data_IF_462973055758
#
_entry.id   IF_462973055758
#
_cell.length_a   1.000
_cell.length_b   1.000
_cell.length_c   1.000
_cell.angle_alpha   90.00
_cell.angle_beta   90.00
_cell.angle_gamma   90.00
#
_symmetry.space_group_name_H-M   'P 1'
#
loop_
_entity.id
_entity.type
_entity.pdbx_description
1 polymer ?
#
# COMPACT_ATOMS: atom_id res chain seq x y z
N UNK A 1 10.35 6.97 -9.40
CA UNK A 1 9.96 5.21 -8.31
C UNK A 1 10.18 5.83 -7.53
N UNK A 2 8.72 5.56 -6.56
CA UNK A 2 9.14 6.77 -5.22
C UNK A 2 9.85 5.55 -4.21
N UNK A 3 10.91 6.20 -3.24
CA UNK A 3 11.22 5.61 -2.15
C UNK A 3 10.36 5.03 -1.21
N UNK A 4 10.33 3.99 -0.47
CA UNK A 4 9.89 3.23 -0.11
C UNK A 4 9.98 3.52 1.35
N UNK A 5 8.95 3.63 2.38
CA UNK A 5 9.44 3.58 3.65
C UNK A 5 8.53 1.92 4.50
N UNK A 6 9.57 1.22 4.68
CA UNK A 6 9.27 0.41 6.11
C UNK A 6 10.04 1.03 6.91
N UNK A 7 9.00 1.18 8.15
CA UNK A 7 9.95 1.12 9.60
C UNK A 7 10.36 -0.24 10.27
N UNK A 8 11.35 -0.80 10.46
CA UNK A 8 11.45 -2.07 10.93
C UNK A 8 11.95 -2.26 12.75
N UNK A 9 11.35 -2.50 13.33
CA UNK A 9 11.77 -2.60 14.56
C UNK A 9 11.90 -4.28 14.86
N UNK A 10 12.79 -4.78 14.90
CA UNK A 10 13.27 -6.00 15.03
C UNK A 10 12.81 -7.18 15.92
N UNK A 11 12.70 -8.23 15.45
CA UNK A 11 13.08 -9.39 15.66
C UNK A 11 12.77 -10.76 14.78
N UNK A 12 13.32 -11.69 14.40
CA UNK A 12 13.98 -13.09 14.31
C UNK A 12 13.29 -13.73 13.10
N UNK A 13 11.92 -13.50 12.61
CA UNK A 13 11.45 -14.09 11.61
C UNK A 13 11.37 -14.34 10.68
N UNK A 14 11.19 -15.10 9.75
CA UNK A 14 10.90 -14.89 8.06
C UNK A 14 9.50 -13.73 8.34
N UNK A 15 9.78 -12.50 7.77
CA UNK A 15 8.89 -11.43 7.64
C UNK A 15 7.76 -12.19 6.12
N UNK A 16 6.75 -12.04 6.27
CA UNK A 16 5.43 -11.98 5.55
C UNK A 16 6.14 -11.19 4.42
N UNK A 17 6.03 -11.58 3.14
CA UNK A 17 6.51 -10.85 1.95
C UNK A 17 5.23 -9.50 1.45
N UNK A 18 5.42 -8.31 1.58
CA UNK A 18 4.43 -7.29 2.23
C UNK A 18 4.80 -6.75 0.77
N UNK A 19 3.84 -6.91 -0.66
CA UNK A 19 4.06 -5.28 -1.41
C UNK A 19 3.88 -4.10 -0.37
N UNK A 20 4.34 -3.27 -0.98
CA UNK A 20 4.28 -2.04 -0.12
C UNK A 20 4.07 -0.80 -1.46
N UNK A 21 2.58 -1.29 -1.67
CA UNK A 21 2.76 -0.25 -3.09
C UNK A 21 3.20 -0.22 -4.65
N UNK A 22 2.30 0.49 -5.12
CA UNK A 22 2.33 0.69 -6.54
C UNK A 22 2.55 -0.22 -7.45
N UNK A 23 1.78 -1.56 -7.14
CA UNK A 23 1.89 -2.88 -8.29
C UNK A 23 1.43 -2.87 -9.65
N UNK A 24 0.21 -1.78 -9.27
CA UNK A 24 -0.13 -1.16 -10.70
C UNK A 24 -0.20 0.51 -10.77
N UNK A 25 -0.06 0.64 -12.29
CA UNK A 25 -0.50 2.40 -12.08
C UNK A 25 -1.67 2.58 -12.76
N UNK A 26 -2.84 2.41 -12.20
CA UNK A 26 -4.44 2.94 -12.42
C UNK A 26 -4.91 3.54 -13.55
N UNK A 27 -3.48 4.78 -13.31
CA UNK A 27 -4.12 6.02 -14.59
C UNK A 27 -3.57 5.43 -16.05
N UNK A 28 -3.22 4.31 -16.49
CA UNK A 28 -2.91 3.36 -17.35
C UNK A 28 -4.02 2.78 -17.59
N UNK A 29 -4.63 2.42 -17.27
CA UNK A 29 -6.24 1.47 -17.33
C UNK A 29 -7.49 2.25 -17.57
N UNK A 30 -7.47 2.59 -18.51
CA UNK A 30 -8.55 3.67 -18.88
C UNK A 30 -10.11 2.60 -18.19
N UNK A 31 -10.64 1.37 -18.21
CA UNK A 31 -11.49 0.59 -17.95
C UNK A 31 -11.40 0.44 -16.42
N UNK A 32 -12.76 -0.24 -15.79
CA UNK A 32 -12.29 -0.82 -14.26
C UNK A 32 -11.68 -1.95 -14.50
N UNK A 33 -10.67 -2.33 -14.72
CA UNK A 33 -10.02 -3.34 -15.17
C UNK A 33 -8.62 -3.67 -14.79
N UNK A 34 -8.14 -2.85 -13.74
CA UNK A 34 -7.02 -3.07 -13.15
C UNK A 34 -6.78 -3.69 -11.68
N UNK A 35 -8.13 -4.46 -11.64
CA UNK A 35 -7.79 -5.48 -10.81
C UNK A 35 -7.50 -7.07 -11.52
N UNK A 36 -7.40 -7.08 -12.92
CA UNK A 36 -6.50 -8.14 -13.84
C UNK A 36 -5.40 -7.66 -13.41
N UNK A 37 -4.78 -6.39 -13.44
CA UNK A 37 -3.45 -6.01 -13.82
C UNK A 37 -2.78 -6.48 -12.52
N UNK A 38 -3.61 -6.50 -10.88
CA UNK A 38 -3.42 -6.45 -9.78
C UNK A 38 -3.20 -8.00 -9.55
N UNK A 39 -4.47 -8.91 -10.26
CA UNK A 39 -4.54 -10.39 -10.19
C UNK A 39 -3.11 -10.88 -10.72
N UNK A 40 -2.80 -10.42 -12.22
CA UNK A 40 -1.40 -10.93 -12.66
C UNK A 40 0.07 -10.70 -11.89
N UNK A 41 -0.03 -9.46 -10.95
CA UNK A 41 0.96 -8.79 -10.47
C UNK A 41 1.17 -9.62 -9.06
N UNK A 42 -0.06 -9.71 -8.24
CA UNK A 42 0.21 -11.29 -7.36
C UNK A 42 0.14 -12.61 -7.58
N UNK A 43 -0.20 -13.30 -8.90
CA UNK A 43 -0.14 -14.61 -9.01
C UNK A 43 1.32 -15.14 -8.74
N UNK A 44 2.58 -14.39 -9.01
CA UNK A 44 3.82 -15.39 -8.77
C UNK A 44 3.61 -16.04 -7.60
N UNK A 45 3.11 -15.10 -6.61
CA UNK A 45 3.30 -15.19 -4.82
C UNK A 45 2.38 -16.70 -4.88
N UNK A 46 0.77 -16.34 -5.45
CA UNK A 46 0.01 -17.52 -5.37
C UNK A 46 0.50 -18.63 -6.16
N UNK A 47 0.60 -18.56 -6.88
CA UNK A 47 1.35 -20.05 -7.96
C UNK A 47 2.14 -20.99 -7.00
N UNK A 48 3.35 -19.55 -5.99
CA UNK A 48 4.04 -20.76 -5.61
C UNK A 48 4.04 -20.94 -3.96
N UNK A 49 2.50 -20.63 -3.21
CA UNK A 49 2.02 -20.91 -2.47
C UNK A 49 2.35 -20.16 -1.27
N UNK A 50 2.78 -18.45 -1.61
CA UNK A 50 3.45 -17.95 -0.69
C UNK A 50 2.67 -16.81 -0.22
N UNK A 51 2.09 -16.83 1.08
CA UNK A 51 1.03 -16.12 1.66
C UNK A 51 2.13 -14.74 1.34
N UNK A 52 1.00 -13.17 1.12
CA UNK A 52 1.45 -11.98 1.24
C UNK A 52 0.70 -10.59 1.53
N UNK A 53 0.83 -9.76 2.13
CA UNK A 53 0.12 -9.00 2.47
C UNK A 53 0.20 -7.10 2.22
N UNK A 54 -0.44 -7.05 1.40
CA UNK A 54 -1.03 -5.60 0.48
C UNK A 54 -0.95 -4.36 1.27
N UNK A 55 -0.41 -3.46 1.07
CA UNK A 55 -0.43 -2.12 1.77
C UNK A 55 -0.51 -1.16 0.48
N UNK A 56 -1.49 -0.20 0.53
CA UNK A 56 -1.78 0.30 -1.24
C UNK A 56 -0.76 1.85 -1.25
N UNK A 57 -0.05 1.77 -2.56
CA UNK A 57 0.18 3.19 -2.93
C UNK A 57 -0.13 4.16 -3.74
N UNK A 58 0.08 4.90 -4.38
CA UNK A 58 -0.66 6.61 -5.22
C UNK A 58 -0.89 5.72 -6.39
N UNK A 59 -0.32 5.52 -6.97
CA UNK A 59 -0.13 4.53 -8.25
C UNK A 59 -1.48 3.97 -8.38
N UNK A 60 -1.98 3.00 -6.91
CA UNK A 60 -2.64 1.58 -7.30
C UNK A 60 -4.69 2.13 -7.46
N UNK A 61 -4.94 3.02 -7.24
CA UNK A 61 -5.80 4.31 -7.55
C UNK A 61 -5.86 5.12 -8.56
N UNK A 62 -4.70 5.46 -8.83
CA UNK A 62 -4.37 7.03 -9.59
C UNK A 62 -5.37 7.10 -10.94
N UNK A 63 -6.79 8.28 -10.69
CA UNK A 63 -7.18 8.46 -12.06
C UNK A 63 -6.42 8.23 -13.53
N UNK A 64 -7.27 8.05 -14.36
CA UNK A 64 -6.71 7.89 -15.69
C UNK A 64 -6.43 9.47 -16.15
N UNK A 65 -4.90 9.57 -16.64
CA UNK A 65 -4.50 10.83 -17.18
C UNK A 65 -4.70 10.51 -18.76
N UNK A 66 -5.45 11.67 -19.25
CA UNK A 66 -6.38 11.54 -20.49
C UNK A 66 -4.72 11.72 -21.47
N UNK A 67 -4.76 11.14 -22.33
CA UNK A 67 -3.36 11.74 -23.52
C UNK A 67 -4.21 12.99 -24.59
N UNK A 68 -3.56 13.78 -24.38
CA UNK A 68 -3.74 14.68 -25.33
C UNK A 68 -3.80 14.70 -27.05
N UNK A 69 -3.64 13.57 -27.38
CA UNK A 69 -3.05 13.19 -28.51
C UNK A 69 -4.49 12.28 -29.12
N UNK A 70 -5.15 11.82 -27.93
CA UNK A 70 -6.55 10.99 -28.05
C UNK A 70 -7.46 12.33 -28.63
N UNK A 71 -7.38 13.56 -28.06
CA UNK A 71 -8.08 14.96 -29.01
C UNK A 71 -7.70 15.39 -29.46
N UNK A 72 -6.86 14.61 -30.38
CA UNK A 72 -6.21 15.29 -31.90
C UNK A 72 -7.01 14.22 -33.16
N UNK A 73 -6.69 14.81 -34.29
CA UNK A 73 -7.20 14.06 -35.75
C UNK A 73 -7.28 12.38 -35.70
N UNK A 74 -6.23 12.38 -34.90
CA UNK A 74 -5.79 10.97 -34.57
C UNK A 74 -6.95 9.86 -33.96
N UNK A 75 -7.79 10.98 -32.93
CA UNK A 75 -8.79 10.42 -32.08
C UNK A 75 -8.53 9.55 -31.35
N UNK A 76 -9.29 8.60 -30.18
CA UNK A 76 -9.05 8.25 -28.76
C UNK A 76 -8.75 6.47 -29.89
N UNK A 77 -7.76 5.64 -28.81
CA UNK A 77 -7.30 4.45 -29.76
C UNK A 77 -8.50 3.29 -29.70
N UNK A 78 -8.88 2.11 -30.42
CA UNK A 78 -10.06 0.96 -29.60
C UNK A 78 -9.83 0.48 -28.20
N UNK A 79 -10.96 0.36 -27.49
CA UNK A 79 -10.63 -0.03 -26.49
C UNK A 79 -11.30 -1.15 -26.24
N UNK A 80 -10.64 -2.05 -25.45
CA UNK A 80 -10.63 -3.20 -25.55
C UNK A 80 -11.69 -4.05 -24.67
N UNK A 81 -12.91 -3.99 -24.17
CA UNK A 81 -13.88 -4.10 -23.37
C UNK A 81 -13.75 -5.44 -22.66
N UNK A 82 -13.85 -5.88 -21.43
CA UNK A 82 -13.94 -7.17 -20.89
C UNK A 82 -16.01 -7.94 -21.67
N UNK A 83 -15.79 -8.95 -22.13
CA UNK A 83 -17.19 -9.67 -22.58
C UNK A 83 -17.88 -9.59 -21.67
N UNK A 84 -18.97 -8.27 -21.89
CA UNK A 84 -20.33 -8.23 -20.92
C UNK A 84 -20.91 -10.08 -20.57
N UNK A 85 -21.08 -10.31 -19.33
CA UNK A 85 -21.82 -11.11 -18.59
C UNK A 85 -23.01 -11.02 -19.42
N UNK A 86 -23.87 -12.27 -19.68
CA UNK A 86 -24.54 -12.09 -21.07
C UNK A 86 -26.13 -10.93 -19.98
N UNK A 87 -26.69 -10.73 -20.67
CA UNK A 87 -28.12 -10.64 -21.18
C UNK A 87 -28.39 -9.14 -20.08
N UNK A 88 -28.24 -7.65 -20.59
CA UNK A 88 -29.04 -6.70 -20.54
C UNK A 88 -29.17 -5.96 -21.55
N UNK A 89 -30.37 -4.66 -21.86
CA UNK A 89 -30.36 -3.97 -22.72
C UNK A 89 -30.15 -2.57 -22.37
N UNK A 90 -28.95 -2.47 -21.71
CA UNK A 90 -28.91 -0.71 -21.48
C UNK A 90 -27.01 -0.55 -21.64
N UNK A 91 -26.94 0.42 -21.62
CA UNK A 91 -25.13 0.99 -22.21
C UNK A 91 -24.30 0.17 -21.87
N UNK A 92 -23.31 -0.83 -22.48
CA UNK A 92 -22.49 -1.62 -21.57
C UNK A 92 -21.68 -1.30 -20.74
N UNK A 93 -22.29 -2.12 -19.28
CA UNK A 93 -21.92 -1.73 -17.94
C UNK A 93 -20.48 -1.90 -18.21
N UNK A 94 -19.70 -2.69 -18.65
CA UNK A 94 -18.27 -3.38 -19.18
C UNK A 94 -17.16 -2.01 -19.41
N UNK A 95 -17.77 -0.91 -20.26
CA UNK A 95 -16.56 -0.65 -20.70
C UNK A 95 -16.86 1.35 -20.20
N UNK A 96 -17.37 1.40 -18.90
CA UNK A 96 -17.17 2.33 -17.86
C UNK A 96 -15.72 2.97 -17.97
N UNK A 97 -15.30 4.06 -17.90
CA UNK A 97 -14.37 4.72 -18.00
C UNK A 97 -14.50 5.86 -16.39
N UNK A 98 -13.81 4.67 -15.13
CA UNK A 98 -14.27 5.07 -14.08
C UNK A 98 -12.79 4.58 -12.93
N UNK A 99 -11.86 4.40 -13.68
CA UNK A 99 -10.73 3.60 -12.95
C UNK A 99 -11.07 2.01 -12.29
N UNK A 100 -10.35 1.83 -11.16
CA UNK A 100 -10.75 0.88 -10.25
C UNK A 100 -9.98 1.25 -9.42
N UNK A 101 -10.97 1.49 -8.14
CA UNK A 101 -11.22 2.08 -6.53
C UNK A 101 -9.96 0.86 -5.79
N UNK A 102 -9.70 1.21 -4.84
CA UNK A 102 -8.55 0.40 -3.79
C UNK A 102 -9.34 -0.44 -3.10
N UNK A 103 -10.97 0.07 -2.92
CA UNK A 103 -11.32 -1.13 -2.26
C UNK A 103 -11.84 -2.32 -3.37
N UNK A 104 -12.46 -2.20 -4.48
CA UNK A 104 -12.32 -3.26 -5.45
C UNK A 104 -11.13 -3.71 -6.04
N UNK A 105 -10.31 -3.31 -5.57
CA UNK A 105 -9.04 -3.78 -5.63
C UNK A 105 -8.45 -4.88 -4.69
N UNK A 106 -8.90 -4.80 -3.29
CA UNK A 106 -8.42 -5.65 -1.89
C UNK A 106 -9.42 -6.54 -2.44
N UNK A 107 -10.62 -6.06 -2.79
CA UNK A 107 -12.04 -7.15 -2.82
C UNK A 107 -11.47 -8.21 -3.91
N UNK A 108 -10.89 -7.52 -4.78
CA UNK A 108 -10.53 -8.83 -5.89
C UNK A 108 -9.39 -9.72 -5.60
N UNK A 109 -8.24 -9.06 -5.20
CA UNK A 109 -7.56 -9.77 -3.62
C UNK A 109 -7.85 -10.78 -3.93
N UNK A 110 -8.77 -10.36 -2.30
CA UNK A 110 -8.95 -11.79 -1.42
C UNK A 110 -9.83 -12.59 -1.96
N UNK A 111 -11.17 -12.60 -2.96
CA UNK A 111 -11.50 -12.97 -3.84
C UNK A 111 -10.87 -14.49 -4.65
N UNK A 112 -9.45 -13.71 -4.97
CA UNK A 112 -8.61 -14.91 -6.04
C UNK A 112 -7.45 -15.22 -5.51
N UNK A 113 -7.37 -14.48 -3.86
CA UNK A 113 -5.95 -15.06 -3.54
C UNK A 113 -6.22 -16.53 -2.42
N UNK A 114 -7.00 -17.81 -2.82
CA UNK A 114 -7.22 -18.56 -1.92
C UNK A 114 -6.93 -19.12 -0.78
N UNK A 115 -7.23 -18.09 -0.20
CA UNK A 115 -6.66 -17.85 1.45
C UNK A 115 -5.19 -17.54 1.94
N UNK A 116 -4.52 -17.27 0.69
CA UNK A 116 -3.13 -16.86 0.82
C UNK A 116 -2.52 -15.14 0.98
N UNK A 117 -3.91 -14.47 0.75
CA UNK A 117 -3.60 -13.22 1.08
C UNK A 117 -3.75 -13.03 2.34
N UNK A 118 -3.42 -12.52 3.41
CA UNK A 118 -3.33 -11.42 4.72
C UNK A 118 -3.44 -10.27 4.60
N UNK A 119 -3.82 -10.12 3.60
CA UNK A 119 -4.56 -8.30 3.75
C UNK A 119 -6.33 -8.63 4.60
N UNK A 120 -6.75 -7.57 4.79
CA UNK A 120 -7.99 -6.83 4.87
C UNK A 120 -8.85 -5.70 4.45
N UNK A 121 -9.49 -5.44 4.57
CA UNK A 121 -10.12 -3.95 4.27
C UNK A 121 -10.32 -3.61 5.74
N UNK A 122 -9.97 -2.15 6.22
CA UNK A 122 -9.60 -1.51 7.29
C UNK A 122 -11.18 -0.98 7.62
N UNK A 123 -11.28 -0.95 8.46
CA UNK A 123 -12.58 0.19 9.27
C UNK A 123 -12.87 1.22 8.34
N UNK A 124 -14.49 1.13 8.46
CA UNK A 124 -15.34 2.18 7.88
C UNK A 124 -15.17 3.77 8.23
N UNK A 125 -14.20 3.85 9.34
CA UNK A 125 -14.13 4.97 10.32
C UNK A 125 -13.02 5.75 9.40
N UNK A 126 -12.15 5.00 9.00
CA UNK A 126 -10.71 5.00 8.25
C UNK A 126 -10.79 5.46 6.58
N UNK A 127 -11.80 5.49 6.44
CA UNK A 127 -12.21 5.85 4.72
C UNK A 127 -11.92 7.35 4.79
N UNK A 128 -11.10 7.33 3.57
CA UNK A 128 -11.03 6.94 2.30
C UNK A 128 -9.98 5.11 2.66
N UNK A 129 -9.13 5.71 3.21
CA UNK A 129 -8.31 4.29 3.30
C UNK A 129 -8.35 3.19 3.36
N UNK A 130 -7.80 2.33 2.17
CA UNK A 130 -8.81 1.22 2.52
C UNK A 130 -7.94 -0.24 3.36
N UNK A 131 -6.30 0.44 2.53
CA UNK A 131 -5.46 -0.93 3.72
C UNK A 131 -4.97 -0.29 5.02
N UNK A 132 -6.04 -0.18 6.22
CA UNK A 132 -5.78 -0.23 7.07
C UNK A 132 -5.79 -1.46 8.02
N UNK A 133 -4.99 -1.87 8.65
CA UNK A 133 -5.12 -3.07 9.15
C UNK A 133 -3.64 -3.66 10.26
N UNK A 134 -4.06 -4.64 11.23
CA UNK A 134 -2.90 -4.95 11.97
C UNK A 134 -3.43 -6.76 11.37
N UNK A 135 -2.14 -7.02 11.43
CA UNK A 135 -1.34 -8.61 11.06
C UNK A 135 -1.00 -8.98 12.42
N UNK A 136 -1.40 -10.07 13.01
CA UNK A 136 -0.66 -10.87 14.27
C UNK A 136 0.01 -12.35 13.62
N UNK A 137 1.70 -12.27 13.14
CA UNK A 137 2.35 -13.50 13.20
C UNK A 137 2.41 -14.04 14.56
N UNK A 138 1.99 -15.27 14.12
CA UNK A 138 2.17 -16.19 15.45
C UNK A 138 3.23 -16.41 15.72
N UNK A 139 3.45 -17.39 17.12
CA UNK A 139 4.61 -18.42 17.13
C UNK A 139 4.17 -19.35 16.67
N UNK A 140 5.33 -20.10 16.28
CA UNK A 140 5.13 -21.82 15.54
C UNK A 140 5.32 -22.09 16.65
N UNK A 141 5.90 -21.66 18.11
CA UNK A 141 6.20 -23.12 19.39
C UNK A 141 4.82 -22.74 20.14
N UNK A 142 4.17 -21.71 19.79
CA UNK A 142 3.08 -21.32 20.86
C UNK A 142 1.83 -20.54 19.57
N UNK A 143 1.10 -21.40 18.99
CA UNK A 143 0.26 -21.18 17.93
C UNK A 143 -0.56 -20.10 18.54
N UNK A 144 -1.15 -19.52 19.41
CA UNK A 144 -2.27 -18.65 20.20
C UNK A 144 -1.49 -17.34 20.39
N UNK A 145 0.19 -17.45 20.33
CA UNK A 145 0.81 -16.28 21.17
C UNK A 145 0.97 -15.62 19.68
N UNK A 146 1.01 -14.30 19.66
CA UNK A 146 1.59 -13.16 18.99
C UNK A 146 3.31 -13.48 18.47
N UNK A 147 3.76 -13.61 17.57
CA UNK A 147 5.19 -13.15 17.83
C UNK A 147 5.94 -12.17 17.07
N UNK A 148 5.08 -11.65 16.45
CA UNK A 148 4.86 -10.01 15.69
C UNK A 148 3.88 -9.36 15.37
N UNK A 149 3.73 -8.07 15.54
CA UNK A 149 2.75 -7.67 15.33
C UNK A 149 2.74 -6.53 14.28
N UNK A 150 2.13 -6.82 12.69
CA UNK A 150 2.37 -5.85 11.72
C UNK A 150 0.77 -4.59 11.51
N UNK A 151 1.40 -3.43 11.43
CA UNK A 151 0.40 -2.60 10.88
C UNK A 151 0.81 -2.01 9.61
N UNK A 152 -0.33 -2.03 8.83
CA UNK A 152 -0.19 -1.47 7.62
C UNK A 152 -1.22 -0.32 7.83
N UNK A 153 -0.75 0.62 7.46
CA UNK A 153 -1.51 2.37 7.44
C UNK A 153 -1.15 2.37 5.54
N UNK A 154 -2.69 3.29 5.25
CA UNK A 154 -2.90 3.82 3.95
C UNK A 154 -2.32 4.76 3.71
N UNK A 155 -1.15 5.31 3.00
CA UNK A 155 -0.72 6.50 3.36
C UNK A 155 -1.59 7.70 2.07
N UNK A 156 -2.51 6.93 1.79
CA UNK A 156 -3.27 7.71 0.47
C UNK A 156 -2.56 8.25 -1.14
N UNK A 157 -2.68 9.05 -1.36
CA UNK A 157 -2.51 9.38 -2.77
C UNK A 157 -3.25 8.33 -3.69
N UNK A 158 -3.25 9.42 -5.24
CA UNK A 158 -3.83 8.50 -6.30
C UNK A 158 -5.33 9.37 -6.47
N UNK A 159 -6.78 8.85 -5.52
CA UNK A 159 -7.41 9.41 -5.78
C UNK A 159 -7.84 10.19 -4.35
N UNK A 160 -7.17 10.23 -3.33
CA UNK A 160 -7.34 11.10 -2.17
C UNK A 160 -5.98 12.01 -1.88
N UNK A 161 -5.89 12.65 -0.61
CA UNK A 161 -4.47 13.44 -0.58
C UNK A 161 -3.57 12.44 0.29
N UNK A 162 -2.43 12.47 -0.42
CA UNK A 162 -1.26 11.72 0.26
C UNK A 162 -0.26 12.06 1.59
N UNK A 163 -1.43 11.42 2.88
CA UNK A 163 -1.44 11.32 4.13
C UNK A 163 -2.20 10.12 5.20
N UNK A 164 -1.04 9.74 5.95
CA UNK A 164 -1.47 9.35 7.24
C UNK A 164 -2.82 10.25 8.19
N UNK A 165 -3.41 9.80 8.37
CA UNK A 165 -4.82 10.97 9.28
C UNK A 165 -4.70 10.82 10.39
N UNK A 166 -5.21 11.48 10.91
CA UNK A 166 -5.15 11.75 12.63
C UNK A 166 -5.88 11.00 13.32
N UNK A 167 -7.10 10.67 12.24
CA UNK A 167 -7.68 9.16 12.41
C UNK A 167 -7.09 7.80 12.57
N UNK A 168 -6.44 7.76 11.24
CA UNK A 168 -5.58 6.39 11.62
C UNK A 168 -4.26 6.60 12.43
N UNK A 169 -4.02 7.61 13.07
CA UNK A 169 -2.95 7.63 13.99
C UNK A 169 -3.86 7.58 15.11
N UNK A 170 -4.91 8.30 16.10
CA UNK A 170 -5.27 7.51 16.86
C UNK A 170 -6.00 5.97 16.37
N UNK A 171 -6.48 5.49 15.35
CA UNK A 171 -6.47 4.07 15.63
C UNK A 171 -5.63 3.67 16.02
N UNK A 172 -4.26 3.98 15.30
CA UNK A 172 -3.07 3.04 15.65
C UNK A 172 -2.22 2.97 16.98
N UNK A 173 -2.67 4.14 17.82
CA UNK A 173 -2.45 3.76 19.26
C UNK A 173 -3.47 2.96 19.70
N UNK A 174 -4.89 3.16 19.70
CA UNK A 174 -5.84 2.27 20.55
C UNK A 174 -5.46 0.54 20.36
N UNK A 175 -5.14 0.14 19.03
CA UNK A 175 -4.77 -0.88 18.34
C UNK A 175 -3.28 -1.28 18.87
N UNK A 176 -2.46 -0.65 18.94
CA UNK A 176 -1.13 -0.84 19.75
C UNK A 176 -0.86 -0.89 21.09
N UNK A 177 -1.59 -0.03 21.95
CA UNK A 177 -1.99 -0.24 22.96
C UNK A 177 -2.92 -1.34 23.43
N UNK A 178 -3.99 -1.79 22.88
CA UNK A 178 -5.21 -2.87 23.01
C UNK A 178 -4.31 -4.46 22.94
N UNK A 179 -3.45 -4.32 21.58
CA UNK A 179 -2.72 -5.55 21.29
C UNK A 179 -1.22 -5.82 21.87
N UNK A 180 -0.68 -4.95 22.51
CA UNK A 180 1.00 -4.92 22.63
C UNK A 180 1.14 -3.47 23.78
N UNK A 181 0.57 -3.65 25.29
CA UNK A 181 0.39 -2.86 25.98
C UNK A 181 1.46 -2.39 26.41
N UNK A 182 2.38 -3.08 27.00
CA UNK A 182 3.76 -3.18 27.57
C UNK A 182 4.97 -3.22 25.99
N UNK A 183 4.37 -3.32 24.67
CA UNK A 183 5.00 -2.86 24.07
C UNK A 183 6.39 -4.34 23.91
N UNK A 184 5.90 -5.38 24.42
CA UNK A 184 6.62 -6.76 24.61
C UNK A 184 6.83 -7.59 23.43
N UNK A 185 6.03 -7.25 22.26
CA UNK A 185 6.22 -8.04 20.90
C UNK A 185 6.68 -6.84 19.94
N UNK A 186 7.29 -7.97 19.27
CA UNK A 186 7.89 -7.14 18.10
C UNK A 186 6.58 -5.87 17.47
N UNK A 187 7.47 -4.87 16.98
CA UNK A 187 6.25 -4.78 15.83
C UNK A 187 6.88 -3.92 14.71
N UNK A 188 6.30 -4.17 13.58
CA UNK A 188 6.90 -3.41 12.37
C UNK A 188 5.48 -2.38 11.59
N UNK A 189 6.16 -1.43 11.32
CA UNK A 189 4.77 -0.77 11.03
C UNK A 189 5.26 0.26 9.51
N UNK A 190 4.56 0.15 8.24
CA UNK A 190 4.47 -0.01 7.26
C UNK A 190 3.22 0.52 6.45
N UNK A 191 3.75 1.76 5.41
CA UNK A 191 3.18 2.52 4.62
C UNK A 191 3.82 3.13 3.72
N UNK A 192 2.85 3.43 2.24
CA UNK A 192 3.77 3.92 1.34
C UNK A 192 4.47 4.77 1.04
N UNK A 193 3.71 5.88 0.95
CA UNK A 193 3.82 7.54 0.63
C UNK A 193 5.12 7.68 1.80
N UNK A 194 6.76 7.80 2.05
CA UNK A 194 7.40 8.24 3.30
C UNK A 194 6.77 9.40 3.93
N UNK A 195 6.99 9.95 5.28
CA UNK A 195 6.76 10.54 6.02
C UNK A 195 7.66 11.68 5.48
N UNK A 196 7.29 13.49 6.19
CA UNK A 196 8.52 14.61 5.76
C UNK A 196 9.33 14.54 6.24
N UNK A 197 9.07 13.81 7.57
CA UNK A 197 10.85 13.35 8.32
C UNK A 197 11.49 13.25 7.19
N UNK A 198 11.66 12.60 6.15
CA UNK A 198 12.65 11.86 4.80
C UNK A 198 13.39 12.82 4.55
N UNK A 199 12.61 14.32 4.31
CA UNK A 199 12.67 15.10 3.22
C UNK A 199 14.07 15.68 4.10
N UNK A 200 14.39 15.28 5.11
CA UNK A 200 15.53 16.07 6.35
C UNK A 200 16.75 14.69 6.07
N UNK A 201 16.64 13.52 5.95
CA UNK A 201 17.28 12.47 5.77
C UNK A 201 17.67 11.23 5.00
N UNK A 202 17.10 11.87 3.82
CA UNK A 202 17.12 11.48 2.47
C UNK A 202 18.33 11.88 2.02
N UNK A 203 18.79 11.03 0.93
CA UNK A 203 20.07 11.07 0.44
C UNK A 203 19.40 12.47 -0.42
N UNK A 204 19.72 13.38 -1.00
CA UNK A 204 19.30 14.38 -2.27
C UNK A 204 20.01 13.68 -3.52
N UNK A 205 19.42 13.82 -4.34
CA UNK A 205 19.52 13.89 -5.90
C UNK A 205 21.40 14.53 -5.84
N UNK A 206 21.16 15.51 -5.08
CA UNK A 206 22.28 16.15 -5.44
C UNK A 206 24.08 15.35 -4.53
N UNK A 207 23.36 14.40 -3.51
CA UNK A 207 24.26 13.79 -2.70
C UNK A 207 24.75 12.01 -3.12
N UNK A 208 25.75 12.00 -4.03
CA UNK A 208 26.19 10.52 -4.46
C UNK A 208 26.13 9.86 -3.91
N UNK A 209 24.89 8.18 -3.29
CA UNK A 209 25.56 7.26 -2.30
C UNK A 209 26.23 6.43 -3.59
N UNK A 210 27.36 6.25 -3.14
CA UNK A 210 28.73 5.73 -3.34
C UNK A 210 29.04 4.21 -3.57
N UNK A 211 27.58 3.54 -3.20
CA UNK A 211 27.70 2.30 -2.58
C UNK A 211 27.10 1.55 -4.29
N UNK A 212 26.68 0.13 -4.18
CA UNK A 212 25.73 -0.15 -5.25
C UNK A 212 24.51 -0.26 -4.86
N UNK A 213 23.72 0.52 -5.57
CA UNK A 213 22.45 1.31 -5.42
C UNK A 213 21.74 0.69 -6.51
N UNK A 214 20.57 0.36 -6.38
CA UNK A 214 19.28 -0.09 -7.73
C UNK A 214 18.30 0.96 -7.35
N UNK A 215 18.21 1.07 -8.70
CA UNK A 215 16.81 2.21 -8.78
C UNK A 215 17.43 3.96 -9.00
N UNK A 216 16.71 4.88 -8.94
CA UNK A 216 16.63 6.11 -8.54
C UNK A 216 17.16 6.83 -7.85
N UNK A 217 17.45 6.38 -6.85
CA UNK A 217 18.27 6.78 -5.19
C UNK A 217 18.99 8.12 -5.59
N UNK A 218 19.64 8.10 -6.31
CA UNK A 218 20.91 9.11 -6.38
C UNK A 218 20.32 10.33 -7.79
N UNK A 219 19.12 9.94 -8.45
CA UNK A 219 18.72 10.77 -9.39
C UNK A 219 17.12 11.54 -9.09
N UNK A 220 16.62 11.30 -7.29
CA UNK A 220 15.71 12.38 -7.33
C UNK A 220 15.61 12.20 -6.14
N UNK A 221 14.93 13.10 -5.62
CA UNK A 221 14.77 13.59 -4.08
C UNK A 221 13.70 12.60 -3.92
N UNK A 222 13.33 12.32 -2.56
CA UNK A 222 12.20 11.64 -1.63
C UNK A 222 11.20 12.39 -2.32
N UNK A 223 10.06 12.06 -2.66
CA UNK A 223 8.64 12.71 -2.64
C UNK A 223 7.34 11.96 -1.38
N UNK A 224 7.75 12.94 -0.35
CA UNK A 224 7.28 12.41 0.63
C UNK A 224 5.15 13.18 1.03
N UNK A 225 4.62 12.58 2.02
CA UNK A 225 3.73 13.18 2.17
C UNK A 225 3.36 14.12 1.86
N UNK A 226 2.13 14.91 1.75
CA UNK A 226 1.82 16.39 1.60
C UNK A 226 2.13 17.44 3.30
N UNK A 227 1.78 16.55 4.32
CA UNK A 227 1.72 16.65 5.43
C UNK A 227 1.91 15.73 6.49
N UNK A 228 2.67 16.47 7.79
CA UNK A 228 2.42 14.90 9.28
C UNK A 228 1.63 15.48 10.15
N UNK A 229 1.03 14.39 10.29
CA UNK A 229 -0.42 14.60 11.19
C UNK A 229 0.00 13.61 12.62
N UNK A 230 0.92 13.42 13.05
CA UNK A 230 1.54 12.78 14.34
C UNK A 230 1.94 11.66 14.23
N UNK A 231 1.81 10.78 12.94
CA UNK A 231 2.46 9.31 12.93
C UNK A 231 3.72 9.16 13.48
N UNK A 232 4.92 10.17 13.13
CA UNK A 232 6.57 9.98 13.26
C UNK A 232 6.42 10.27 15.12
N UNK A 233 5.98 10.79 15.31
CA UNK A 233 5.99 11.42 16.77
C UNK A 233 4.89 10.16 17.91
N UNK A 234 4.00 9.61 17.52
CA UNK A 234 3.51 8.61 17.41
C UNK A 234 4.22 7.53 17.73
N UNK A 235 5.00 7.30 17.05
CA UNK A 235 6.47 6.05 16.97
C UNK A 235 7.09 6.32 17.51
N UNK A 236 8.21 7.54 17.98
CA UNK A 236 8.50 7.79 18.57
C UNK A 236 8.30 7.77 19.96
N UNK A 237 7.41 7.83 20.34
CA UNK A 237 6.85 7.67 21.74
C UNK A 237 6.52 6.23 22.30
N UNK A 238 6.75 5.32 21.11
CA UNK A 238 6.08 4.20 21.30
C UNK A 238 7.04 2.81 21.98
N UNK A 239 6.91 2.70 23.28
CA UNK A 239 7.69 1.53 24.07
C UNK A 239 8.34 0.79 23.39
N UNK A 240 7.99 0.16 22.23
CA UNK A 240 8.94 -0.75 21.83
C UNK A 240 9.67 -0.53 20.69
N UNK A 241 9.78 0.51 20.36
CA UNK A 241 10.58 1.51 19.45
C UNK A 241 12.09 1.28 19.89
N UNK A 242 12.75 0.87 19.49
CA UNK A 242 14.54 1.01 20.38
C UNK A 242 14.91 1.78 19.46
N UNK A 243 15.15 2.95 19.84
CA UNK A 243 16.19 4.39 19.06
C UNK A 243 17.21 3.63 19.27
N UNK A 244 18.29 3.28 18.08
CA UNK A 244 19.59 2.86 18.65
C UNK A 244 20.21 4.59 18.36
N UNK A 245 20.49 5.30 19.75
CA UNK A 245 21.79 6.37 19.38
C UNK A 245 22.73 6.16 18.71
N UNK A 246 22.57 6.69 17.22
CA UNK A 246 23.65 6.56 16.47
C UNK A 246 24.80 7.64 16.40
#
# INVERSE_FOLDING_TARGET
>A
PRTQVSVLVQSGGRPIPSPLGDLVTANNVPVANASLYWDRAISPARRRGVPWSTVFGNHDDMPFEWPPEWFSPAGVPPVHCPPAASAMPEPDPGCIFRGTPRVELMTAELDRACGLSRSSVGPRELWPGVSNYVLQVLSHEKPHDPALLMYFLDSGGGSYPEVVSCAQVTWFHSQSRFLNPDGRIPELVFWHVPSTAYVKVAPKATSEVRKPCVGSLNEEDVAPQVAEWGMMDALAHRPSVKVSEF
#
